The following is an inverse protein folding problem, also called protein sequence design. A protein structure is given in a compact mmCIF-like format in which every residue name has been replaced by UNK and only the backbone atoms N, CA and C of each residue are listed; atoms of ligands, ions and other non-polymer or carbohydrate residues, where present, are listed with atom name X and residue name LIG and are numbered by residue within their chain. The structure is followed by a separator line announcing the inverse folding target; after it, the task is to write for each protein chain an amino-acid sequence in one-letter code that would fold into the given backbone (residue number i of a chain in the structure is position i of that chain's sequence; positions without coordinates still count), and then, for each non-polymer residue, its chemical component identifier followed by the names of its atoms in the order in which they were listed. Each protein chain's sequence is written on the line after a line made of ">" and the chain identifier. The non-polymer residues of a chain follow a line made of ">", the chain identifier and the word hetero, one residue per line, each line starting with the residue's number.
data_IF_395288473772
#
_entry.id   IF_395288473772
#
_cell.length_a   1.000
_cell.length_b   1.000
_cell.length_c   1.000
_cell.angle_alpha   90.00
_cell.angle_beta   90.00
_cell.angle_gamma   90.00
#
_symmetry.space_group_name_H-M   'P 1'
#
loop_
_entity.id
_entity.type
_entity.pdbx_description
1 polymer ?
#
# COMPACT_ATOMS: atom_id res chain seq x y z
N UNK A 1 10.63 -12.60 -6.58
CA UNK A 1 10.25 -11.45 -6.94
C UNK A 1 11.30 -10.50 -7.31
N UNK A 2 11.34 -9.17 -7.92
CA UNK A 2 12.42 -8.64 -7.81
C UNK A 2 12.18 -7.17 -7.37
N UNK A 3 13.57 -6.48 -6.44
CA UNK A 3 13.35 -5.00 -6.99
C UNK A 3 12.98 -4.03 -7.74
N UNK A 4 12.03 -2.95 -7.91
CA UNK A 4 11.45 -2.16 -8.51
C UNK A 4 13.02 -1.31 -8.72
N UNK A 5 13.35 -0.79 -10.14
CA UNK A 5 14.22 0.23 -10.32
C UNK A 5 13.63 1.77 -10.26
N UNK A 6 12.75 2.02 -8.89
CA UNK A 6 12.22 3.29 -8.67
C UNK A 6 11.49 3.11 -7.23
N UNK A 7 10.79 4.41 -6.62
CA UNK A 7 10.73 4.28 -5.33
C UNK A 7 9.52 3.70 -5.16
N UNK A 8 8.72 3.10 -4.28
CA UNK A 8 7.35 2.52 -4.49
C UNK A 8 6.95 2.26 -3.33
N UNK A 9 5.40 2.30 -3.14
CA UNK A 9 4.96 2.10 -1.39
C UNK A 9 3.87 1.06 -1.74
N UNK A 10 4.05 0.15 -0.67
CA UNK A 10 2.81 -0.95 -0.98
C UNK A 10 1.84 -0.35 0.49
N UNK A 11 0.70 0.05 0.46
CA UNK A 11 -0.62 -0.08 1.29
C UNK A 11 -0.67 -1.04 1.48
N UNK A 12 -1.11 -1.79 2.97
CA UNK A 12 -1.31 -3.12 3.29
C UNK A 12 -2.47 -2.52 4.30
N UNK A 13 -3.70 -3.88 4.79
CA UNK A 13 -5.01 -3.83 5.23
C UNK A 13 -4.59 -5.10 5.65
N UNK A 14 -5.01 -4.77 7.26
CA UNK A 14 -5.30 -5.89 8.28
C UNK A 14 -6.28 -6.50 8.29
N UNK A 15 -7.25 -6.54 7.54
CA UNK A 15 -8.58 -7.45 7.40
C UNK A 15 -9.19 -7.84 6.20
N UNK A 16 -7.77 -7.20 5.01
CA UNK A 16 -7.97 -7.92 3.54
C UNK A 16 -8.36 -9.16 3.54
N UNK A 17 -9.22 -9.40 2.71
CA UNK A 17 -9.94 -10.59 2.64
C UNK A 17 -9.55 -11.74 2.08
N UNK A 18 -8.81 -11.54 1.00
CA UNK A 18 -7.79 -11.60 0.06
C UNK A 18 -6.53 -11.39 -0.16
N UNK A 19 -5.73 -11.00 0.83
CA UNK A 19 -4.61 -10.95 1.09
C UNK A 19 -4.52 -10.67 2.67
N UNK A 20 -3.49 -11.30 3.20
CA UNK A 20 -2.62 -11.50 4.76
C UNK A 20 -2.00 -9.96 5.21
N UNK A 21 -1.86 -9.64 6.13
CA UNK A 21 -1.15 -8.78 6.49
C UNK A 21 0.16 -8.54 6.12
N UNK A 22 0.34 -9.89 6.52
CA UNK A 22 2.26 -10.88 6.51
C UNK A 22 2.66 -10.80 5.35
N UNK A 23 1.57 -11.17 4.11
CA UNK A 23 2.05 -11.10 2.81
C UNK A 23 2.23 -9.97 2.03
N UNK A 24 1.62 -9.07 2.51
CA UNK A 24 1.78 -7.67 2.29
C UNK A 24 2.96 -7.12 2.17
N UNK A 25 3.10 -7.55 3.90
CA UNK A 25 4.62 -7.36 4.33
C UNK A 25 5.91 -7.51 3.44
N UNK A 26 5.79 -8.74 3.08
CA UNK A 26 6.82 -9.82 2.66
C UNK A 26 6.56 -9.06 0.83
N UNK A 27 5.29 -8.88 0.52
CA UNK A 27 5.61 -7.85 -1.24
C UNK A 27 6.43 -6.78 -1.26
N UNK A 28 6.13 -6.20 -0.11
CA UNK A 28 6.56 -4.70 -0.32
C UNK A 28 8.43 -4.93 0.06
N UNK A 29 8.57 -5.65 1.37
CA UNK A 29 10.55 -6.28 1.32
C UNK A 29 10.98 -6.59 -0.31
N UNK A 30 9.90 -7.81 -0.91
CA UNK A 30 10.29 -8.40 -1.86
C UNK A 30 10.36 -7.63 -3.42
N UNK A 31 9.74 -6.11 -3.54
CA UNK A 31 9.38 -4.98 -4.31
C UNK A 31 10.51 -4.13 -3.99
N UNK A 32 11.21 -3.95 -2.58
CA UNK A 32 12.14 -3.03 -2.19
C UNK A 32 11.08 -1.62 -2.22
N UNK A 33 9.94 -1.89 -1.71
CA UNK A 33 9.25 -0.81 -1.33
C UNK A 33 9.00 -0.44 -0.30
N UNK A 34 8.30 0.71 0.12
CA UNK A 34 8.24 1.13 1.36
C UNK A 34 6.30 0.63 2.19
N UNK A 35 6.58 -0.06 2.67
CA UNK A 35 5.41 -0.68 3.78
C UNK A 35 4.71 0.50 4.70
N UNK A 36 3.60 0.60 3.94
CA UNK A 36 2.54 1.39 5.12
C UNK A 36 1.43 0.53 5.03
N UNK A 37 1.16 0.71 6.85
CA UNK A 37 0.35 0.11 7.04
C UNK A 37 -1.44 0.88 7.08
N UNK A 38 -2.28 0.56 6.45
CA UNK A 38 -4.00 1.02 6.12
C UNK A 38 -4.60 1.04 7.04
N UNK A 39 -4.22 -0.06 8.17
CA UNK A 39 -5.45 -0.21 9.73
C UNK A 39 -6.13 -1.81 9.03
N UNK A 40 -7.36 -1.44 9.72
CA UNK A 40 -8.82 -2.88 9.16
C UNK A 40 -9.78 -1.46 8.13
N UNK A 41 -9.12 -1.68 6.90
CA UNK A 41 -9.87 -1.03 5.55
C UNK A 41 -10.51 -2.04 4.67
N UNK A 42 -10.61 -3.35 5.32
CA UNK A 42 -10.84 -4.47 3.60
C UNK A 42 -9.85 -4.27 2.84
N UNK A 43 -10.23 -4.60 1.74
CA UNK A 43 -9.72 -4.46 0.49
C UNK A 43 -9.14 -3.43 -0.52
N UNK A 44 -8.95 -2.41 0.15
CA UNK A 44 -9.06 -0.93 -0.30
C UNK A 44 -9.98 -0.64 -1.31
N UNK A 45 -10.74 -0.80 -1.87
CA UNK A 45 -11.60 -1.08 -3.08
C UNK A 45 -12.96 0.02 -2.81
N UNK A 46 -12.97 -0.03 -3.72
CA UNK A 46 -14.72 1.37 -4.13
C UNK A 46 -15.82 0.26 -2.90
N UNK A 47 -15.69 -0.77 -3.16
CA UNK A 47 -16.61 -1.63 -1.84
C UNK A 47 -16.34 -1.64 -0.33
N UNK A 48 -15.07 -1.07 -0.07
CA UNK A 48 -14.88 -1.06 1.03
C UNK A 48 -14.65 0.74 1.02
N UNK A 49 -15.29 1.18 0.43
CA UNK A 49 -15.25 2.78 0.87
C UNK A 49 -13.90 3.93 0.63
N UNK A 50 -12.95 2.84 -0.80
CA UNK A 50 -11.91 4.02 -0.97
C UNK A 50 -12.53 4.00 -2.71
N UNK A 51 -13.50 4.95 -3.01
CA UNK A 51 -13.47 5.60 -4.60
C UNK A 51 -12.54 6.81 -3.95
N UNK A 52 -12.88 8.01 -3.78
CA UNK A 52 -11.95 9.09 -3.43
C UNK A 52 -11.26 8.68 -1.95
N UNK A 53 -9.39 8.81 -2.16
CA UNK A 53 -8.98 8.52 -1.06
C UNK A 53 -8.42 9.55 -0.82
N UNK A 54 -8.27 10.67 -0.24
CA UNK A 54 -7.06 11.72 0.07
C UNK A 54 -6.31 11.22 0.32
N UNK A 55 -6.15 10.52 1.59
CA UNK A 55 -5.09 9.62 2.21
C UNK A 55 -3.96 9.22 1.15
N UNK A 56 -4.07 8.56 0.10
CA UNK A 56 -3.62 8.04 -0.62
C UNK A 56 -3.05 8.94 -1.62
N UNK A 57 -3.74 10.06 -1.68
CA UNK A 57 -3.37 11.08 -2.49
C UNK A 57 -1.72 11.76 -1.77
N UNK A 58 -2.40 11.90 -0.44
CA UNK A 58 -1.20 12.34 0.44
C UNK A 58 0.09 12.08 -0.11
N UNK A 59 -0.39 10.04 0.31
CA UNK A 59 0.65 9.01 0.23
C UNK A 59 1.59 9.40 -1.23
N UNK A 60 0.83 9.26 -2.53
CA UNK A 60 1.52 9.70 -4.21
C UNK A 60 2.35 10.78 -3.95
N UNK A 61 1.44 11.98 -3.49
CA UNK A 61 2.62 13.52 -2.79
C UNK A 61 4.06 13.28 -2.50
N UNK A 62 3.67 12.65 -1.21
CA UNK A 62 4.73 11.98 -0.07
C UNK A 62 5.71 11.45 -0.89
N UNK A 63 5.21 10.66 -2.07
CA UNK A 63 6.34 10.02 -2.66
C UNK A 63 7.08 10.41 -3.96
N UNK A 64 6.58 11.84 -4.17
CA UNK A 64 7.24 13.31 -5.75
C UNK A 64 7.87 13.84 -4.77
N UNK A 65 7.48 14.18 -3.58
CA UNK A 65 8.44 14.88 -2.88
C UNK A 65 9.92 14.34 -2.59
N UNK A 66 10.08 13.61 -2.18
CA UNK A 66 11.44 13.02 -2.04
C UNK A 66 12.26 12.41 -3.37
N UNK A 67 12.36 13.57 -4.48
CA UNK A 67 13.24 13.50 -5.23
C UNK A 67 14.62 13.80 -4.67
#
# INVERSE_FOLDING_TARGET
>A
MARLPFRAVVVGSRDDEHMTFARAQELATALGAEFVDGGAVGHLNTASGFGPWPAGEALLARLLARA
#
